data_IF_613593616866
#
_entry.id   IF_613593616866
#
_cell.length_a   1.000
_cell.length_b   1.000
_cell.length_c   1.000
_cell.angle_alpha   90.00
_cell.angle_beta   90.00
_cell.angle_gamma   90.00
#
_symmetry.space_group_name_H-M   'P 1'
#
loop_
_entity.id
_entity.type
_entity.pdbx_description
1 polymer ?
#
# COMPACT_ATOMS: atom_id res chain seq x y z
N UNK A 1 6.39 49.05 14.09
CA UNK A 1 6.92 47.98 14.64
C UNK A 1 5.42 46.90 15.33
N UNK A 2 5.04 46.42 14.25
CA UNK A 2 4.41 44.63 15.00
C UNK A 2 3.33 44.17 13.70
N UNK A 3 4.43 43.56 13.04
CA UNK A 3 3.82 42.16 12.38
C UNK A 3 4.71 40.76 12.13
N UNK A 4 5.09 40.32 13.68
CA UNK A 4 5.33 39.34 13.88
C UNK A 4 4.97 38.29 14.34
N UNK A 5 3.80 38.04 14.97
CA UNK A 5 2.98 37.57 15.94
C UNK A 5 1.93 36.79 15.40
N UNK A 6 1.46 37.34 13.84
CA UNK A 6 0.42 35.94 13.06
C UNK A 6 1.01 35.05 12.55
N UNK A 7 2.59 35.44 11.92
CA UNK A 7 2.91 34.66 10.63
C UNK A 7 3.26 32.98 11.32
N UNK A 8 3.42 33.35 12.84
CA UNK A 8 3.86 31.90 13.67
C UNK A 8 3.11 30.96 14.05
N UNK A 9 1.79 31.81 13.83
CA UNK A 9 1.06 30.68 14.11
C UNK A 9 -0.24 29.58 13.29
N UNK A 10 0.36 30.31 11.78
CA UNK A 10 0.09 29.87 10.72
C UNK A 10 0.77 28.68 10.32
N UNK A 11 1.61 28.66 10.16
CA UNK A 11 3.02 28.32 9.82
C UNK A 11 2.82 26.44 10.95
N UNK A 12 2.97 26.89 11.93
CA UNK A 12 2.62 25.92 13.40
C UNK A 12 1.19 24.78 13.09
N UNK A 13 0.19 25.69 12.46
CA UNK A 13 -1.04 25.18 12.07
C UNK A 13 -1.04 23.93 11.24
N UNK A 14 -0.09 24.63 10.27
CA UNK A 14 0.25 23.70 8.93
C UNK A 14 1.03 22.61 9.21
N UNK A 15 2.07 22.33 9.85
CA UNK A 15 2.83 21.65 10.02
C UNK A 15 2.66 20.75 11.03
N UNK A 16 1.66 20.52 12.08
CA UNK A 16 1.11 19.82 13.00
C UNK A 16 -0.30 18.82 11.60
N UNK A 17 -0.76 19.63 10.96
CA UNK A 17 -1.70 18.91 10.21
C UNK A 17 -1.21 18.25 9.33
N UNK A 18 0.31 18.62 8.61
CA UNK A 18 1.60 17.56 8.19
C UNK A 18 2.40 16.48 8.66
N UNK A 19 2.16 16.27 9.95
CA UNK A 19 2.64 15.27 10.51
C UNK A 19 1.84 14.26 10.88
N UNK A 20 0.68 14.61 11.44
CA UNK A 20 -0.63 14.00 11.77
C UNK A 20 -1.35 12.81 10.03
N UNK A 21 -1.02 13.87 9.24
CA UNK A 21 -1.21 12.96 7.64
C UNK A 21 -0.11 11.69 7.68
N UNK A 22 0.93 11.85 7.55
CA UNK A 22 2.10 11.05 7.72
C UNK A 22 2.22 9.83 8.36
N UNK A 23 1.51 10.12 9.83
CA UNK A 23 1.65 9.25 10.70
C UNK A 23 0.16 7.67 10.30
N UNK A 24 -0.48 8.54 9.99
CA UNK A 24 -1.72 8.20 9.61
C UNK A 24 -1.37 7.59 8.48
N UNK A 25 -0.56 7.66 7.62
CA UNK A 25 -0.28 6.81 6.19
C UNK A 25 0.48 5.87 6.60
N UNK A 26 1.88 5.90 7.18
CA UNK A 26 2.41 4.92 8.02
C UNK A 26 2.26 3.28 8.53
N UNK A 27 1.15 4.25 9.32
CA UNK A 27 0.00 3.19 10.12
C UNK A 27 -0.76 2.34 9.16
N UNK A 28 -1.00 3.02 8.47
CA UNK A 28 -2.42 2.41 7.14
C UNK A 28 -1.54 1.03 6.26
N UNK A 29 -0.09 1.38 5.91
CA UNK A 29 0.62 0.60 5.30
C UNK A 29 1.22 -0.45 5.85
N UNK A 30 1.28 -0.61 7.83
CA UNK A 30 1.99 -1.61 8.59
C UNK A 30 0.96 -2.44 8.52
N UNK A 31 -0.23 -1.55 8.62
CA UNK A 31 -1.55 -2.55 8.64
C UNK A 31 -2.47 -2.91 7.55
N UNK A 32 -2.01 -2.73 6.29
CA UNK A 32 -2.51 -3.37 5.19
C UNK A 32 -1.04 -4.41 4.89
N UNK A 33 0.17 -4.59 4.94
CA UNK A 33 1.08 -5.21 4.83
C UNK A 33 0.70 -6.23 5.70
N UNK A 34 0.11 -6.54 7.18
CA UNK A 34 0.31 -7.01 7.71
C UNK A 34 -1.57 -8.17 7.48
N UNK A 35 -2.32 -7.11 6.93
CA UNK A 35 -3.23 -8.12 6.48
C UNK A 35 -2.74 -9.13 5.05
N UNK A 36 -2.25 -8.16 4.29
CA UNK A 36 -1.82 -8.98 2.69
C UNK A 36 -0.80 -10.22 3.09
N UNK A 37 0.02 -9.98 3.96
CA UNK A 37 0.75 -11.25 4.14
C UNK A 37 0.36 -12.66 4.40
N UNK A 38 -0.99 -12.47 4.75
CA UNK A 38 -2.49 -14.10 5.05
C UNK A 38 -2.53 -14.33 4.04
N UNK A 39 -2.35 -13.44 3.09
CA UNK A 39 -3.29 -13.81 1.92
C UNK A 39 -2.72 -14.99 1.05
N UNK A 40 -3.51 -15.90 0.24
CA UNK A 40 -3.10 -16.97 -1.33
C UNK A 40 -2.89 -15.37 -2.34
N UNK A 41 -2.41 -16.05 -3.24
CA UNK A 41 -1.96 -15.84 -5.01
C UNK A 41 -3.37 -15.49 -5.17
N UNK A 42 -4.27 -15.89 -5.14
CA UNK A 42 -5.59 -16.07 -5.81
C UNK A 42 -6.35 -15.46 -4.76
N UNK A 43 -6.50 -15.24 -3.88
CA UNK A 43 -6.71 -14.28 -2.50
C UNK A 43 -6.27 -12.93 -2.82
N UNK A 44 -5.04 -12.34 -2.86
CA UNK A 44 -4.12 -11.24 -3.11
C UNK A 44 -4.85 -10.45 -4.71
N UNK A 45 -4.87 -11.37 -5.58
CA UNK A 45 -4.71 -10.91 -6.88
C UNK A 45 -6.60 -10.56 -6.77
N UNK A 46 -7.77 -11.28 -6.70
CA UNK A 46 -8.93 -10.81 -6.22
C UNK A 46 -9.14 -9.48 -5.54
N UNK A 47 -8.56 -9.31 -4.32
CA UNK A 47 -8.81 -8.29 -3.35
C UNK A 47 -7.72 -6.95 -4.56
N UNK A 48 -7.09 -7.27 -5.52
CA UNK A 48 -6.49 -6.22 -6.39
C UNK A 48 -7.34 -5.86 -7.48
N UNK A 49 -8.07 -6.83 -7.96
CA UNK A 49 -8.51 -6.78 -8.80
C UNK A 49 -10.43 -5.75 -8.36
N UNK A 50 -10.68 -6.03 -7.36
CA UNK A 50 -11.88 -5.13 -6.46
C UNK A 50 -11.27 -3.98 -6.31
N UNK A 51 -9.90 -3.98 -6.15
CA UNK A 51 -9.77 -2.22 -5.61
C UNK A 51 -9.52 -1.68 -7.23
N UNK A 52 -8.96 -2.22 -8.18
CA UNK A 52 -9.09 -1.50 -9.41
C UNK A 52 -10.66 -1.51 -10.02
N UNK A 53 -11.31 -1.55 -9.50
CA UNK A 53 -12.44 -1.74 -9.87
C UNK A 53 -12.86 -0.36 -9.36
N UNK A 54 -12.80 -0.45 -7.97
CA UNK A 54 -12.86 0.90 -7.25
C UNK A 54 -12.78 2.09 -7.39
N UNK A 55 -11.40 1.57 -8.05
CA UNK A 55 -10.55 2.91 -8.78
C UNK A 55 -11.11 3.82 -9.91
N UNK A 56 -11.62 2.98 -10.30
CA UNK A 56 -12.33 2.92 -11.63
C UNK A 56 -13.51 3.62 -11.84
N UNK A 57 -14.05 3.76 -10.15
CA UNK A 57 -15.11 4.26 -10.45
C UNK A 57 -14.83 6.26 -10.31
N UNK A 58 -16.02 7.34 -10.99
CA UNK A 58 -15.86 8.62 -11.57
C UNK A 58 -15.82 8.94 -10.12
N UNK A 59 -15.64 8.79 -8.64
CA UNK A 59 -15.91 9.58 -7.85
C UNK A 59 -15.08 9.58 -6.89
N UNK A 60 -13.92 8.79 -7.09
CA UNK A 60 -12.71 8.74 -6.24
C UNK A 60 -12.31 10.02 -5.52
N UNK A 61 -11.85 10.30 -4.13
CA UNK A 61 -11.38 11.31 -3.72
C UNK A 61 -10.17 10.80 -3.64
N UNK A 62 -8.94 12.02 -4.00
CA UNK A 62 -7.77 12.18 -4.52
C UNK A 62 -6.78 11.48 -3.15
N UNK A 63 -7.50 11.64 -1.95
CA UNK A 63 -6.92 11.21 -0.52
C UNK A 63 -7.30 9.02 -0.41
N UNK A 64 -8.34 9.23 -1.41
CA UNK A 64 -8.63 7.76 -0.83
C UNK A 64 -7.63 7.21 -2.39
N UNK A 65 -7.46 7.51 -3.36
CA UNK A 65 -6.63 7.06 -4.51
C UNK A 65 -5.53 7.15 -4.15
N UNK A 66 -4.71 7.56 -3.50
CA UNK A 66 -3.27 7.86 -2.97
C UNK A 66 -3.36 6.79 -1.81
N UNK A 67 -4.48 6.45 -1.09
CA UNK A 67 -4.36 5.48 -0.46
C UNK A 67 -4.98 3.96 -1.25
N UNK A 68 -5.19 3.69 -2.03
CA UNK A 68 -5.62 2.85 -2.80
C UNK A 68 -4.27 2.28 -3.77
N UNK A 69 -3.79 3.20 -4.14
CA UNK A 69 -2.96 3.03 -5.13
C UNK A 69 -1.46 2.26 -4.28
N UNK A 70 -1.22 2.37 -2.97
CA UNK A 70 -0.48 2.43 -2.10
C UNK A 70 -0.63 0.67 -1.67
N UNK A 71 -2.06 0.38 -1.44
CA UNK A 71 -2.44 -0.62 -1.45
C UNK A 71 -2.55 -1.45 -2.52
N UNK A 72 -2.53 -1.52 -4.02
CA UNK A 72 -2.99 -1.81 -4.74
C UNK A 72 -1.01 -2.17 -5.04
N UNK A 73 0.09 -1.23 -4.70
CA UNK A 73 1.53 -2.10 -4.90
C UNK A 73 1.76 -2.89 -3.70
N UNK A 74 1.10 -2.98 -2.21
CA UNK A 74 1.27 -3.69 -1.41
C UNK A 74 0.68 -5.43 -1.76
N UNK A 75 -0.47 -5.44 -2.75
CA UNK A 75 -1.01 -6.76 -3.45
C UNK A 75 -0.03 -7.21 -4.21
N UNK A 76 0.29 -6.26 -5.17
CA UNK A 76 1.56 -6.59 -6.59
C UNK A 76 2.52 -7.26 -5.81
N UNK A 77 3.45 -6.45 -4.72
CA UNK A 77 4.90 -6.71 -4.21
C UNK A 77 4.86 -8.52 -3.31
N UNK A 78 3.16 -8.67 -3.11
CA UNK A 78 3.03 -9.93 -2.22
C UNK A 78 2.33 -11.18 -3.10
N UNK A 79 1.83 -10.44 -4.36
CA UNK A 79 1.90 -12.11 -5.52
C UNK A 79 2.94 -11.95 -6.04
N UNK A 80 4.26 -11.00 -6.26
CA UNK A 80 5.71 -11.33 -6.85
C UNK A 80 6.05 -12.24 -6.11
N UNK A 81 6.10 -12.30 -4.88
CA UNK A 81 6.79 -12.53 -3.96
C UNK A 81 6.74 -14.24 -4.12
N UNK A 82 5.22 -14.76 -4.22
CA UNK A 82 4.69 -15.94 -3.81
C UNK A 82 5.47 -16.69 -5.39
N UNK A 83 4.93 -15.92 -6.49
CA UNK A 83 5.30 -16.08 -7.57
C UNK A 83 6.95 -16.96 -7.76
N UNK A 84 7.77 -15.84 -6.94
CA UNK A 84 8.96 -15.91 -6.82
C UNK A 84 9.48 -17.22 -5.91
N UNK A 85 8.72 -17.35 -5.12
CA UNK A 85 8.88 -18.85 -4.10
C UNK A 85 8.64 -19.90 -5.07
N UNK A 86 7.25 -20.04 -5.73
CA UNK A 86 7.14 -20.85 -6.55
C UNK A 86 7.95 -21.12 -7.39
N UNK A 87 9.04 -20.19 -8.25
CA UNK A 87 9.94 -20.22 -9.40
C UNK A 87 10.94 -21.10 -8.73
N UNK A 88 11.34 -20.52 -7.38
CA UNK A 88 12.45 -21.22 -6.52
C UNK A 88 12.18 -22.71 -6.06
N UNK A 89 11.15 -23.13 -5.75
CA UNK A 89 10.62 -24.48 -5.91
C UNK A 89 10.38 -25.25 -7.33
N UNK A 90 10.48 -24.92 -8.14
CA UNK A 90 10.12 -26.04 -9.08
C UNK A 90 11.60 -25.61 -9.59
N UNK A 91 12.78 -24.78 -9.47
CA UNK A 91 14.36 -24.94 -10.08
C UNK A 91 14.95 -25.89 -9.06
N UNK A 92 14.40 -25.64 -7.69
CA UNK A 92 14.73 -27.27 -6.86
C UNK A 92 14.57 -28.09 -7.17
N UNK A 93 13.36 -28.37 -7.83
CA UNK A 93 13.35 -29.52 -7.89
C UNK A 93 14.14 -30.03 -9.02
N UNK A 94 15.11 -30.43 -8.99
CA UNK A 94 16.11 -31.26 -10.51
C UNK A 94 15.51 -32.00 -10.97
N UNK A 95 15.91 -32.55 -11.91
CA UNK A 95 15.01 -33.35 -13.01
C UNK A 95 15.59 -34.98 -12.32
N UNK A 96 16.25 -35.19 -11.21
CA UNK A 96 16.36 -36.34 -10.11
C UNK A 96 15.12 -36.92 -9.61
N UNK A 97 13.78 -35.84 -9.46
CA UNK A 97 12.53 -35.77 -8.52
C UNK A 97 11.36 -36.60 -9.92
N UNK A 98 11.69 -35.91 -11.25
CA UNK A 98 10.47 -35.89 -12.32
C UNK A 98 11.26 -37.51 -12.72
N UNK A 99 11.91 -38.38 -12.69
CA UNK A 99 12.44 -39.62 -13.23
C UNK A 99 11.55 -40.95 -12.65
#
# INVERSE_FOLDING_TARGET
MATSDANKKNTKKFNETKKLDDYSLKQFIKESKSKISHLSYEQALNELDILLEKMQTSNILVEDLKRSYIKGKLYLEHCEKLLEKVEQEVIEISEEDLN
#
